data_IF_728700085020
#
_entry.id   IF_728700085020
#
_cell.length_a   1.000
_cell.length_b   1.000
_cell.length_c   1.000
_cell.angle_alpha   90.00
_cell.angle_beta   90.00
_cell.angle_gamma   90.00
#
_symmetry.space_group_name_H-M   'P 1'
#
loop_
_entity.id
_entity.type
_entity.pdbx_description
1 polymer ?
#
# COMPACT_ATOMS: atom_id res chain seq x y z
N UNK A 1 58.41 26.56 12.70
CA UNK A 1 57.76 27.83 12.51
C UNK A 1 56.19 27.93 12.98
N UNK A 2 55.48 28.44 13.48
CA UNK A 2 54.34 29.36 13.18
C UNK A 2 53.28 28.15 13.44
N UNK A 3 52.39 27.85 14.26
CA UNK A 3 51.41 28.20 14.78
C UNK A 3 49.87 29.01 14.77
N UNK A 4 48.88 27.81 14.79
CA UNK A 4 47.16 28.64 15.02
C UNK A 4 46.92 27.23 15.30
N UNK A 5 46.14 27.05 16.62
CA UNK A 5 45.79 27.64 17.63
C UNK A 5 43.86 27.86 17.07
N UNK A 6 42.88 26.55 18.32
CA UNK A 6 41.94 27.15 18.42
C UNK A 6 41.00 27.47 17.49
N UNK A 7 39.28 26.92 17.57
CA UNK A 7 38.43 26.21 18.94
C UNK A 7 37.68 26.69 18.85
N UNK A 8 36.36 25.59 18.62
CA UNK A 8 34.99 26.22 19.03
C UNK A 8 34.39 25.26 19.56
N UNK A 9 33.80 24.92 20.87
CA UNK A 9 32.57 24.53 21.39
C UNK A 9 31.81 25.66 21.22
N UNK A 10 30.33 24.73 20.76
CA UNK A 10 28.95 25.31 21.44
C UNK A 10 28.21 24.20 21.99
N UNK A 11 28.50 24.37 23.04
CA UNK A 11 27.23 23.74 23.77
C UNK A 11 26.30 24.41 23.86
N UNK A 12 24.63 24.05 23.28
CA UNK A 12 23.25 24.53 23.91
C UNK A 12 22.85 23.21 24.79
N UNK A 13 22.58 23.42 25.94
CA UNK A 13 21.62 22.82 26.80
C UNK A 13 20.53 23.94 26.40
N UNK A 14 19.24 24.14 26.35
CA UNK A 14 18.06 24.82 26.35
C UNK A 14 16.61 24.20 26.71
N UNK A 15 16.75 23.76 27.74
CA UNK A 15 15.72 23.17 28.88
C UNK A 15 14.75 24.27 28.61
N UNK A 16 13.35 24.35 28.15
CA UNK A 16 12.13 24.96 28.37
C UNK A 16 11.34 24.41 28.48
N UNK A 17 11.21 24.18 29.77
CA UNK A 17 9.37 23.86 30.26
C UNK A 17 8.45 24.94 30.29
N UNK A 18 7.27 24.88 29.40
CA UNK A 18 5.85 25.51 29.22
C UNK A 18 5.05 24.72 29.31
N UNK A 19 4.10 24.47 29.71
CA UNK A 19 2.88 23.68 29.49
C UNK A 19 2.08 23.82 28.55
N UNK A 20 1.31 23.27 27.75
CA UNK A 20 0.04 23.48 27.06
C UNK A 20 -0.89 22.29 27.94
N UNK A 21 -1.93 22.96 28.73
CA UNK A 21 -2.55 22.54 29.41
C UNK A 21 -3.91 21.85 28.20
N UNK A 22 -3.64 21.24 27.67
CA UNK A 22 -4.63 20.26 27.19
C UNK A 22 -6.02 19.70 27.29
N UNK A 23 -6.88 21.33 28.05
CA UNK A 23 -8.09 21.06 28.70
C UNK A 23 -9.38 20.75 27.43
N UNK A 24 -9.78 19.18 27.13
CA UNK A 24 -10.37 19.25 26.30
C UNK A 24 -10.55 17.51 25.43
N UNK A 25 -10.60 16.64 26.43
CA UNK A 25 -11.48 15.12 25.75
C UNK A 25 -12.53 15.29 26.44
N UNK A 26 -13.32 15.83 25.80
CA UNK A 26 -14.83 15.52 26.56
C UNK A 26 -15.45 14.77 25.29
N UNK A 27 -14.89 13.20 25.05
CA UNK A 27 -16.50 12.24 24.49
C UNK A 27 -17.09 12.55 25.26
N UNK A 28 -18.08 12.73 25.51
CA UNK A 28 -19.66 12.34 25.42
C UNK A 28 -20.56 12.16 25.07
N UNK A 29 -20.60 11.13 24.49
CA UNK A 29 -21.44 10.09 24.34
C UNK A 29 -21.92 8.59 24.47
N UNK A 30 -22.16 8.35 25.68
CA UNK A 30 -22.94 7.09 26.06
C UNK A 30 -22.85 5.86 25.40
N UNK A 31 -21.23 4.77 25.55
CA UNK A 31 -22.05 3.33 25.46
C UNK A 31 -22.98 2.70 26.30
N UNK A 32 -24.17 2.61 25.88
CA UNK A 32 -25.19 2.11 26.78
C UNK A 32 -24.90 0.99 27.02
N UNK A 33 -25.10 0.52 28.28
CA UNK A 33 -24.67 -0.48 29.17
C UNK A 33 -25.37 -1.74 29.00
N UNK A 34 -25.33 -3.14 29.32
CA UNK A 34 -25.76 -4.16 29.62
C UNK A 34 -25.69 -5.72 29.23
N UNK A 35 -24.88 -6.27 29.50
CA UNK A 35 -24.25 -7.51 28.79
C UNK A 35 -23.63 -8.27 30.08
N UNK A 36 -23.56 -8.82 31.13
CA UNK A 36 -22.31 -9.93 31.89
C UNK A 36 -22.51 -10.92 30.72
N UNK A 37 -21.26 -11.34 30.18
CA UNK A 37 -20.85 -11.94 29.25
C UNK A 37 -19.41 -11.80 28.77
N UNK A 38 -18.73 -12.28 29.49
CA UNK A 38 -17.33 -12.79 28.91
C UNK A 38 -16.94 -12.68 27.40
N UNK A 39 -16.48 -11.79 26.83
CA UNK A 39 -15.93 -11.91 25.04
C UNK A 39 -15.03 -10.48 24.49
N UNK A 40 -14.17 -10.81 24.16
CA UNK A 40 -13.52 -8.48 24.20
C UNK A 40 -14.26 -9.24 22.80
N UNK A 41 -15.26 -7.70 23.12
CA UNK A 41 -15.84 -6.98 21.76
C UNK A 41 -14.67 -5.95 21.51
N UNK A 42 -13.71 -6.17 20.41
CA UNK A 42 -12.83 -5.22 19.74
C UNK A 42 -14.07 -3.95 19.14
N UNK A 43 -14.34 -2.90 18.98
CA UNK A 43 -15.08 -1.91 18.47
C UNK A 43 -14.36 -1.80 17.21
N UNK A 44 -15.65 -2.72 16.56
CA UNK A 44 -15.48 -2.78 14.75
C UNK A 44 -17.07 -2.44 14.32
N UNK A 45 -17.04 -0.61 14.74
CA UNK A 45 -17.55 0.66 14.26
C UNK A 45 -16.47 1.23 12.80
N UNK A 46 -17.53 1.44 11.94
CA UNK A 46 -16.50 2.57 10.87
C UNK A 46 -15.17 3.24 11.89
N UNK A 47 -14.31 3.10 11.93
CA UNK A 47 -12.82 3.08 12.41
C UNK A 47 -13.23 4.57 12.41
N UNK A 48 -14.26 5.56 11.61
CA UNK A 48 -13.65 7.00 11.47
C UNK A 48 -14.42 7.85 12.52
N UNK A 49 -15.20 6.62 13.65
CA UNK A 49 -16.18 7.58 14.53
C UNK A 49 -15.31 8.06 15.94
N UNK A 50 -14.43 6.67 16.04
CA UNK A 50 -13.54 6.61 16.76
C UNK A 50 -12.38 7.57 17.40
N UNK A 51 -11.84 7.91 15.55
CA UNK A 51 -10.62 8.88 15.50
C UNK A 51 -11.10 10.16 15.81
N UNK A 52 -10.59 11.01 16.41
CA UNK A 52 -10.12 12.53 16.02
C UNK A 52 -10.59 13.29 15.02
N UNK A 53 -11.52 13.78 15.34
CA UNK A 53 -11.93 14.87 14.57
C UNK A 53 -10.59 15.02 12.89
N UNK A 54 -9.71 15.78 13.23
CA UNK A 54 -8.19 16.02 12.66
C UNK A 54 -7.60 14.66 11.87
N UNK A 55 -8.07 14.00 12.13
CA UNK A 55 -7.34 12.39 11.44
C UNK A 55 -8.59 12.30 10.46
N UNK A 56 -8.45 12.91 9.29
CA UNK A 56 -9.11 12.78 8.14
C UNK A 56 -7.71 12.67 7.12
N UNK A 57 -8.05 11.06 6.10
CA UNK A 57 -7.51 10.94 4.90
C UNK A 57 -6.82 12.58 4.20
N UNK A 58 -5.87 12.49 3.98
CA UNK A 58 -5.58 13.68 3.11
C UNK A 58 -6.17 13.48 1.54
N UNK A 59 -6.06 14.54 0.61
CA UNK A 59 -6.68 14.86 -0.80
C UNK A 59 -5.57 13.59 -1.73
N UNK A 60 -6.20 12.93 -2.25
CA UNK A 60 -5.86 11.76 -3.17
C UNK A 60 -4.94 12.48 -4.65
N UNK A 61 -4.09 12.43 -4.89
CA UNK A 61 -3.03 12.64 -5.98
C UNK A 61 -3.35 11.63 -7.38
N UNK A 62 -2.82 11.37 -7.75
CA UNK A 62 -2.69 10.67 -9.37
C UNK A 62 -1.10 10.38 -9.88
N UNK A 63 -0.46 9.80 -9.97
CA UNK A 63 0.74 8.94 -10.10
C UNK A 63 0.97 7.61 -10.30
N UNK A 64 1.22 7.91 -12.02
CA UNK A 64 1.41 6.71 -13.13
C UNK A 64 2.39 5.88 -12.85
N UNK A 65 2.48 4.49 -12.34
CA UNK A 65 3.49 3.77 -12.04
C UNK A 65 3.49 3.24 -13.83
N UNK A 66 4.30 3.22 -14.34
CA UNK A 66 4.87 2.75 -15.97
C UNK A 66 5.53 1.34 -15.74
N UNK A 67 5.08 0.16 -16.30
CA UNK A 67 5.56 -0.70 -16.25
C UNK A 67 6.12 -0.90 -17.76
N UNK A 68 7.39 -0.90 -17.84
CA UNK A 68 8.42 -1.23 -19.15
C UNK A 68 8.64 -2.37 -19.33
N UNK A 69 8.59 -3.26 -20.19
CA UNK A 69 9.35 -4.34 -20.51
C UNK A 69 10.60 -3.87 -21.67
N UNK A 70 11.84 -4.04 -22.08
CA UNK A 70 12.95 -3.63 -22.70
C UNK A 70 13.29 -5.19 -23.24
N UNK A 71 12.73 -6.47 -22.52
CA UNK A 71 13.24 -7.84 -22.97
C UNK A 71 12.68 -8.01 -24.28
N UNK A 72 13.50 -8.82 -24.54
CA UNK A 72 12.79 -9.62 -26.29
C UNK A 72 11.52 -10.70 -25.89
N UNK A 73 10.89 -11.26 -24.33
CA UNK A 73 10.19 -12.09 -24.49
C UNK A 73 8.99 -11.02 -23.49
N UNK A 74 7.58 -11.80 -23.53
CA UNK A 74 6.66 -10.98 -22.87
C UNK A 74 6.89 -11.46 -20.89
N UNK A 75 6.43 -10.37 -20.40
CA UNK A 75 6.13 -10.53 -18.93
C UNK A 75 4.91 -10.19 -18.80
N UNK A 76 4.78 -10.38 -17.41
CA UNK A 76 3.63 -10.72 -17.07
C UNK A 76 3.29 -9.93 -15.24
N UNK A 77 2.28 -9.33 -14.76
CA UNK A 77 2.07 -8.43 -13.77
C UNK A 77 0.53 -8.88 -13.13
N UNK A 78 0.57 -9.71 -11.67
CA UNK A 78 -0.61 -10.08 -11.64
C UNK A 78 -0.24 -10.90 -10.14
N UNK A 79 -1.04 -11.26 -9.35
CA UNK A 79 -0.69 -12.40 -8.02
C UNK A 79 -0.46 -13.49 -8.62
N UNK A 80 0.51 -13.92 -7.73
CA UNK A 80 1.44 -15.61 -8.04
C UNK A 80 0.37 -16.19 -7.61
N UNK A 81 -0.31 -16.03 -6.84
CA UNK A 81 -1.28 -17.38 -6.77
C UNK A 81 -3.03 -16.43 -6.21
N UNK A 82 -3.91 -17.70 -6.34
CA UNK A 82 -5.47 -17.25 -5.83
C UNK A 82 -5.58 -16.75 -4.40
N UNK A 83 -4.29 -16.97 -3.33
CA UNK A 83 -5.01 -16.82 -1.54
C UNK A 83 -4.78 -15.80 -1.41
N UNK A 84 -4.39 -14.17 -2.18
CA UNK A 84 -4.57 -12.84 -1.98
C UNK A 84 -6.00 -12.24 -2.84
N UNK A 85 -7.29 -12.98 -1.60
CA UNK A 85 -7.95 -11.94 -1.76
C UNK A 85 -7.45 -10.56 -0.70
N UNK A 86 -7.96 -9.50 -1.91
CA UNK A 86 -7.02 -8.47 -2.21
C UNK A 86 -6.54 -7.05 -3.19
N UNK A 87 -5.94 -6.32 -2.78
CA UNK A 87 -5.15 -5.75 -3.99
C UNK A 87 -4.27 -6.43 -4.11
N UNK A 88 -3.45 -7.08 -5.25
CA UNK A 88 -2.68 -7.24 -5.67
C UNK A 88 -1.76 -5.85 -6.32
N UNK A 89 -0.91 -4.98 -6.12
CA UNK A 89 -0.51 -4.28 -6.20
C UNK A 89 1.26 -4.71 -6.69
N UNK A 90 1.48 -4.47 -7.89
CA UNK A 90 2.23 -4.55 -8.87
C UNK A 90 3.57 -4.34 -8.26
N UNK A 91 3.65 -3.61 -7.03
CA UNK A 91 4.83 -3.07 -6.42
C UNK A 91 5.01 -2.84 -5.09
N UNK A 92 5.89 -2.50 -4.13
CA UNK A 92 6.12 -2.45 -3.52
C UNK A 92 6.65 -0.61 -2.73
N UNK A 93 6.61 -0.42 -1.76
CA UNK A 93 6.88 0.72 -1.54
C UNK A 93 8.56 0.56 -0.24
N UNK A 94 9.66 1.29 -0.08
CA UNK A 94 10.18 1.06 0.80
C UNK A 94 10.74 2.40 0.86
N UNK A 95 10.90 2.85 2.30
CA UNK A 95 11.73 4.36 2.88
C UNK A 95 13.10 3.82 2.38
N UNK A 96 14.46 5.09 2.35
CA UNK A 96 15.00 5.47 2.41
C UNK A 96 16.25 4.44 3.60
N UNK A 97 15.47 3.80 4.85
CA UNK A 97 16.15 2.83 4.91
C UNK A 97 16.23 1.28 4.73
N UNK A 98 15.06 1.18 3.93
CA UNK A 98 14.93 0.19 3.53
C UNK A 98 13.27 -0.51 4.25
N UNK A 99 13.07 -0.04 4.86
CA UNK A 99 11.59 -0.38 5.67
C UNK A 99 10.37 -0.11 4.93
N UNK A 100 9.77 -1.13 5.17
CA UNK A 100 8.30 -1.48 3.94
C UNK A 100 7.52 0.19 4.45
N UNK A 101 6.69 0.46 3.68
CA UNK A 101 5.77 1.39 3.50
C UNK A 101 4.50 1.10 2.93
N UNK A 102 3.42 1.12 4.01
CA UNK A 102 2.37 0.51 3.92
C UNK A 102 1.41 1.60 3.31
N UNK A 103 0.93 1.39 2.16
CA UNK A 103 0.26 2.19 1.46
C UNK A 103 -0.98 1.83 0.67
N UNK A 104 -1.37 0.72 0.89
CA UNK A 104 -2.99 0.13 0.40
C UNK A 104 -3.36 -0.09 1.62
N UNK A 105 -4.76 -0.24 1.45
CA UNK A 105 -5.55 -0.50 2.16
C UNK A 105 -6.00 -2.28 2.15
N UNK A 106 -6.31 -3.17 2.44
CA UNK A 106 -6.69 -4.32 2.48
C UNK A 106 -8.04 -4.55 2.92
N UNK A 107 -8.74 -3.99 2.11
CA UNK A 107 -10.31 -3.97 2.50
C UNK A 107 -10.92 -6.04 2.85
N UNK A 108 -10.17 -6.59 1.75
CA UNK A 108 -10.37 -8.45 2.08
C UNK A 108 -9.32 -8.59 3.36
N UNK A 109 -8.45 -8.40 3.79
CA UNK A 109 -7.96 -9.16 5.10
C UNK A 109 -8.99 -9.36 6.08
N UNK A 110 -9.10 -7.87 6.64
CA UNK A 110 -10.27 -7.58 7.62
C UNK A 110 -11.66 -8.04 7.07
N UNK A 111 -11.92 -8.07 6.08
CA UNK A 111 -13.70 -9.07 6.01
C UNK A 111 -13.52 -10.19 5.99
N UNK A 112 -12.41 -11.03 5.35
CA UNK A 112 -12.50 -12.52 4.87
C UNK A 112 -12.22 -12.88 6.23
N UNK A 113 -11.24 -12.34 7.50
CA UNK A 113 -10.71 -12.87 8.40
C UNK A 113 -12.58 -12.90 9.28
N UNK A 114 -13.12 -12.12 9.38
CA UNK A 114 -14.64 -11.88 10.39
C UNK A 114 -15.57 -12.56 9.49
N UNK A 115 -15.55 -12.32 8.34
CA UNK A 115 -16.77 -13.03 7.24
C UNK A 115 -16.73 -14.58 6.48
N UNK A 116 -15.72 -15.22 6.90
CA UNK A 116 -15.89 -16.90 6.03
C UNK A 116 -15.55 -16.49 4.87
N UNK A 117 -15.93 -17.63 4.11
CA UNK A 117 -15.98 -18.23 2.50
C UNK A 117 -16.70 -17.58 1.69
N UNK A 118 -17.64 -16.51 2.62
CA UNK A 118 -18.82 -15.96 1.57
C UNK A 118 -17.97 -14.36 1.02
N UNK A 119 -17.21 -13.81 1.87
CA UNK A 119 -16.19 -12.47 1.15
C UNK A 119 -15.60 -12.71 0.11
N UNK A 120 -15.22 -14.06 -0.49
CA UNK A 120 -15.08 -14.43 -1.98
C UNK A 120 -15.53 -13.05 -3.15
N UNK A 121 -16.68 -13.32 -2.77
CA UNK A 121 -17.79 -12.96 -3.80
C UNK A 121 -17.42 -11.42 -3.74
N UNK A 122 -17.19 -10.58 -2.79
CA UNK A 122 -17.38 -9.12 -2.88
C UNK A 122 -15.48 -8.67 -2.95
N UNK A 123 -14.39 -9.52 -2.40
CA UNK A 123 -13.24 -9.12 -3.22
C UNK A 123 -13.03 -9.85 -4.69
N UNK A 124 -12.72 -8.49 -5.01
CA UNK A 124 -12.50 -8.73 -6.62
C UNK A 124 -10.90 -8.98 -6.62
N UNK A 125 -10.81 -10.48 -7.15
CA UNK A 125 -9.60 -10.67 -7.41
C UNK A 125 -8.58 -9.83 -8.65
N UNK A 126 -7.55 -9.53 -8.18
CA UNK A 126 -6.73 -8.60 -8.74
C UNK A 126 -6.95 -9.46 -10.46
N UNK A 127 -6.16 -8.06 -11.50
CA UNK A 127 -6.78 -8.64 -12.96
C UNK A 127 -4.57 -9.29 -12.89
N UNK A 128 -4.60 -9.50 -14.45
CA UNK A 128 -3.60 -10.10 -14.55
C UNK A 128 -3.09 -9.94 -16.02
N UNK A 129 -2.49 -8.56 -16.19
CA UNK A 129 -1.60 -8.30 -17.40
C UNK A 129 -0.46 -9.08 -18.20
N UNK A 130 -0.22 -9.01 -19.48
CA UNK A 130 0.57 -9.81 -20.46
C UNK A 130 0.96 -8.16 -20.57
N UNK A 131 2.66 -7.98 -20.86
CA UNK A 131 3.27 -6.72 -21.10
C UNK A 131 4.29 -7.68 -22.41
N UNK A 132 3.89 -7.13 -23.29
CA UNK A 132 4.92 -7.66 -24.76
C UNK A 132 6.22 -6.96 -24.64
N UNK A 133 7.11 -7.58 -25.72
CA UNK A 133 8.29 -7.00 -25.60
C UNK A 133 8.65 -6.07 -26.05
N UNK A 134 8.97 -4.93 -25.65
CA UNK A 134 8.90 -3.53 -25.97
C UNK A 134 7.86 -2.98 -25.96
N UNK A 135 6.83 -3.45 -24.71
CA UNK A 135 5.96 -2.81 -24.28
C UNK A 135 5.60 -1.93 -22.99
N UNK A 136 4.18 -1.77 -22.34
CA UNK A 136 4.25 -1.00 -20.88
C UNK A 136 2.55 -1.17 -20.90
N UNK A 137 2.46 -1.10 -19.70
CA UNK A 137 1.32 -0.36 -19.16
C UNK A 137 1.59 0.28 -18.18
N UNK A 138 0.66 0.84 -17.54
CA UNK A 138 0.15 2.08 -16.87
C UNK A 138 -0.77 1.96 -15.43
N UNK A 139 -0.16 1.91 -14.42
CA UNK A 139 -1.22 1.60 -13.26
C UNK A 139 -1.07 3.35 -12.55
N UNK A 140 -2.62 3.03 -12.13
CA UNK A 140 -2.45 4.17 -10.97
C UNK A 140 -2.51 3.68 -9.54
N UNK A 141 -1.33 4.81 -8.62
CA UNK A 141 -2.04 5.02 -7.55
C UNK A 141 -2.09 6.18 -6.93
N UNK A 142 -2.60 6.32 -6.03
CA UNK A 142 -3.27 7.60 -5.86
C UNK A 142 -1.98 8.45 -4.81
N UNK A 143 -1.23 8.58 -4.80
CA UNK A 143 0.60 8.90 -4.58
C UNK A 143 0.31 8.90 -2.39
N UNK A 144 -0.64 7.95 -2.07
CA UNK A 144 -0.93 8.57 -0.34
C UNK A 144 -0.33 7.23 -0.07
N UNK A 145 0.55 7.26 1.29
CA UNK A 145 0.87 6.46 2.12
C UNK A 145 -0.30 5.71 3.25
N UNK A 146 -0.07 4.73 3.78
CA UNK A 146 -0.82 4.58 4.80
C UNK A 146 0.00 4.74 6.33
N UNK A 147 -0.45 4.89 7.26
CA UNK A 147 -0.15 5.91 8.72
C UNK A 147 -0.78 5.30 9.44
N UNK A 148 -0.89 5.05 10.46
CA UNK A 148 -1.42 4.17 11.65
C UNK A 148 -0.21 4.73 13.07
N UNK A 149 -0.98 5.37 13.65
CA UNK A 149 -1.33 6.35 15.07
C UNK A 149 -1.67 5.41 16.29
N UNK A 150 -0.96 5.20 17.42
CA UNK A 150 -1.68 5.00 18.55
C UNK A 150 -2.49 5.99 18.89
N UNK A 151 -3.51 5.85 19.53
CA UNK A 151 -4.14 6.65 20.27
C UNK A 151 -4.11 6.02 22.10
N UNK A 152 -3.47 6.91 22.66
CA UNK A 152 -3.52 6.67 24.22
C UNK A 152 -4.36 7.17 24.86
N UNK A 153 -5.34 6.21 25.36
CA UNK A 153 -6.28 6.47 26.62
C UNK A 153 -5.52 6.14 27.71
N UNK A 154 -5.64 7.13 28.73
CA UNK A 154 -5.19 6.74 30.02
C UNK A 154 -6.60 5.45 30.42
N UNK A 155 -5.75 4.33 30.66
CA UNK A 155 -6.22 3.48 31.50
C UNK A 155 -7.29 2.51 30.20
N UNK A 156 -7.01 2.17 29.33
CA UNK A 156 -7.58 1.10 28.56
C UNK A 156 -6.95 1.00 27.41
N UNK A 157 -7.36 -0.12 27.00
CA UNK A 157 -6.97 -0.99 25.34
C UNK A 157 -7.09 0.21 24.17
N UNK A 158 -5.29 -0.37 23.96
CA UNK A 158 -4.21 0.58 22.91
C UNK A 158 -5.35 0.26 21.41
N UNK A 159 -6.25 1.71 21.49
CA UNK A 159 -6.99 1.62 20.26
C UNK A 159 -6.16 3.06 19.29
N UNK A 160 -6.24 2.27 17.89
CA UNK A 160 -4.92 2.49 16.72
C UNK A 160 -6.00 3.28 15.50
N UNK A 161 -5.66 4.76 14.88
CA UNK A 161 -6.57 5.03 13.96
C UNK A 161 -5.50 5.09 12.72
N UNK A 162 -5.70 4.44 11.46
CA UNK A 162 -5.36 4.58 10.50
C UNK A 162 -5.74 5.59 9.36
N UNK A 163 -4.89 6.40 8.63
CA UNK A 163 -4.77 7.31 7.87
C UNK A 163 -4.29 7.15 6.75
N UNK A 164 -4.61 8.00 5.75
CA UNK A 164 -3.76 8.13 4.00
C UNK A 164 -3.90 9.52 4.04
N UNK A 165 -1.92 9.62 3.94
CA UNK A 165 -1.24 11.03 3.92
C UNK A 165 -0.02 10.62 2.94
N UNK A 166 0.31 11.96 2.45
CA UNK A 166 1.33 11.59 1.46
C UNK A 166 2.68 11.76 2.57
N UNK A 167 3.43 11.01 1.58
CA UNK A 167 4.78 10.58 1.74
C UNK A 167 5.13 12.05 2.62
N UNK A 168 6.06 11.93 3.84
CA UNK A 168 6.46 13.40 4.67
C UNK A 168 7.56 13.20 4.21
N UNK A 169 8.59 14.70 3.94
CA UNK A 169 9.87 14.80 3.27
C UNK A 169 10.75 14.01 4.42
N UNK A 170 10.42 14.16 5.53
CA UNK A 170 10.95 12.84 6.71
C UNK A 170 11.44 11.62 6.55
N UNK A 171 10.49 10.73 5.54
CA UNK A 171 10.82 9.57 4.92
C UNK A 171 12.05 9.89 4.15
N UNK A 172 12.38 11.01 3.35
CA UNK A 172 13.21 10.85 2.26
C UNK A 172 11.95 10.12 0.94
N UNK A 173 13.17 10.44 0.04
CA UNK A 173 12.37 9.59 -1.47
C UNK A 173 12.18 8.52 -1.41
N UNK A 174 10.71 8.00 -1.35
CA UNK A 174 10.62 6.32 -1.36
C UNK A 174 10.90 5.80 -2.46
N UNK A 175 11.75 4.23 -2.53
CA UNK A 175 11.63 3.40 -3.64
C UNK A 175 10.71 2.47 -3.77
N UNK A 176 10.03 3.16 -5.19
CA UNK A 176 9.06 1.62 -5.75
C UNK A 176 9.86 1.12 -6.67
N UNK A 177 9.60 -0.39 -5.80
CA UNK A 177 9.82 -1.75 -6.62
C UNK A 177 9.06 -2.59 -7.33
N UNK A 178 9.05 -2.43 -8.38
CA UNK A 178 7.79 -3.45 -9.14
C UNK A 178 8.38 -5.50 -9.59
N UNK A 179 7.68 -5.72 -8.89
CA UNK A 179 7.46 -7.30 -9.30
C UNK A 179 6.96 -7.60 -10.74
N UNK A 180 7.81 -8.76 -11.51
CA UNK A 180 7.08 -9.26 -12.61
C UNK A 180 7.13 -10.46 -12.55
N UNK A 181 6.56 -11.46 -13.47
CA UNK A 181 6.73 -12.86 -14.11
C UNK A 181 6.95 -13.16 -15.32
N UNK A 182 7.87 -14.43 -15.93
CA UNK A 182 8.15 -14.42 -16.72
C UNK A 182 7.53 -15.30 -17.52
N UNK A 183 6.50 -15.95 -16.87
CA UNK A 183 5.74 -17.11 -17.19
C UNK A 183 4.46 -17.38 -16.74
N UNK A 184 3.53 -17.69 -17.48
CA UNK A 184 1.97 -18.12 -16.97
C UNK A 184 1.94 -19.78 -17.18
N UNK A 185 2.06 -20.33 -15.82
CA UNK A 185 1.73 -21.67 -15.65
C UNK A 185 0.31 -22.12 -16.41
N UNK A 186 -0.77 -21.45 -15.75
CA UNK A 186 -2.32 -22.14 -15.99
C UNK A 186 -3.23 -21.16 -16.92
N UNK A 187 -3.80 -21.12 -17.64
CA UNK A 187 -4.66 -20.26 -17.59
C UNK A 187 -6.57 -21.00 -17.74
N UNK A 188 -6.93 -21.68 -16.59
CA UNK A 188 -8.15 -22.34 -16.95
C UNK A 188 -9.24 -21.90 -17.53
N UNK A 189 -9.54 -20.56 -17.91
CA UNK A 189 -9.87 -19.79 -18.50
C UNK A 189 -10.38 -19.88 -20.11
N UNK A 190 -8.85 -20.06 -21.07
CA UNK A 190 -8.78 -20.61 -21.61
C UNK A 190 -7.39 -21.35 -21.64
N UNK A 191 -7.85 -22.17 -23.12
CA UNK A 191 -6.23 -22.70 -23.12
C UNK A 191 -5.45 -22.18 -23.57
N UNK A 192 -5.10 -21.22 -24.28
CA UNK A 192 -3.99 -20.23 -24.77
C UNK A 192 -4.18 -19.35 -24.37
N UNK A 193 -4.81 -18.59 -23.11
CA UNK A 193 -4.74 -17.42 -22.49
C UNK A 193 -4.58 -16.18 -23.10
N UNK A 194 -5.76 -16.30 -24.22
CA UNK A 194 -5.67 -15.44 -25.01
C UNK A 194 -6.22 -14.20 -24.59
N UNK A 195 -6.33 -12.73 -24.43
CA UNK A 195 -6.33 -11.53 -23.97
C UNK A 195 -6.40 -10.45 -24.40
N UNK A 196 -7.56 -9.52 -23.43
CA UNK A 196 -7.96 -7.95 -24.47
C UNK A 196 -7.04 -7.45 -24.25
N UNK A 197 -6.54 -6.46 -25.37
CA UNK A 197 -6.12 -4.94 -25.40
C UNK A 197 -6.10 -4.42 -24.50
N UNK A 198 -5.70 -3.71 -23.63
CA UNK A 198 -5.37 -2.76 -22.87
C UNK A 198 -4.89 -1.58 -23.50
N UNK A 199 -5.03 -0.19 -23.05
CA UNK A 199 -4.14 0.73 -23.01
C UNK A 199 -2.84 0.76 -21.98
N UNK A 200 -1.58 0.98 -22.72
CA UNK A 200 -1.41 1.01 -24.48
C UNK A 200 -1.24 -0.28 -25.26
N UNK A 201 -1.69 -0.15 -26.44
CA UNK A 201 -2.26 -1.21 -27.16
C UNK A 201 -0.61 -2.70 -27.00
N UNK A 202 0.39 -2.14 -26.50
CA UNK A 202 1.21 -2.87 -26.19
C UNK A 202 1.35 -3.60 -25.10
N UNK A 203 -0.05 -3.93 -24.59
CA UNK A 203 -0.82 -4.29 -23.09
C UNK A 203 -1.62 -5.28 -23.15
N UNK A 204 -1.57 -6.14 -22.99
CA UNK A 204 -3.57 -6.59 -22.33
C UNK A 204 -3.59 -7.26 -21.05
N UNK A 205 -4.71 -7.17 -21.05
CA UNK A 205 -5.71 -8.15 -19.66
C UNK A 205 -6.24 -8.89 -19.92
N UNK A 206 -5.82 -10.75 -19.53
CA UNK A 206 -5.94 -11.28 -19.36
C UNK A 206 -6.88 -11.72 -19.17
N UNK A 207 -8.52 -11.69 -19.35
CA UNK A 207 -9.63 -11.88 -19.11
C UNK A 207 -10.08 -13.17 -18.28
N UNK A 208 -10.36 -12.80 -17.31
CA UNK A 208 -11.38 -14.46 -16.24
C UNK A 208 -12.57 -14.37 -17.34
N UNK A 209 -12.67 -16.16 -17.12
CA UNK A 209 -14.44 -16.16 -17.95
C UNK A 209 -15.27 -17.28 -16.77
N UNK A 210 -15.33 -16.55 -15.91
CA UNK A 210 -16.00 -16.79 -14.91
C UNK A 210 -15.52 -17.15 -13.13
N UNK A 211 -16.24 -17.22 -12.40
CA UNK A 211 -15.43 -17.20 -10.51
C UNK A 211 -14.56 -18.06 -10.64
N UNK A 212 -15.03 -19.30 -11.53
CA UNK A 212 -13.94 -20.96 -10.89
C UNK A 212 -11.91 -20.47 -12.15
N UNK A 213 -12.20 -19.41 -12.15
CA UNK A 213 -11.06 -19.05 -13.82
C UNK A 213 -9.88 -18.50 -13.05
N UNK A 214 -8.61 -19.28 -13.37
CA UNK A 214 -7.59 -18.89 -12.85
C UNK A 214 -6.38 -18.62 -13.86
N UNK A 215 -5.62 -17.79 -13.72
CA UNK A 215 -4.26 -17.18 -14.77
C UNK A 215 -3.00 -17.76 -13.39
N UNK A 216 -2.73 -18.63 -13.27
CA UNK A 216 -1.10 -19.16 -12.04
C UNK A 216 -0.31 -18.14 -13.04
N UNK A 217 0.57 -17.32 -12.50
CA UNK A 217 1.97 -17.14 -12.99
C UNK A 217 3.44 -17.86 -11.97
N UNK A 218 3.91 -18.14 -12.84
CA UNK A 218 5.45 -18.71 -12.54
C UNK A 218 6.17 -17.88 -13.27
N UNK A 219 7.67 -18.54 -13.36
CA UNK A 219 8.89 -18.56 -13.70
C UNK A 219 9.83 -17.49 -12.85
N UNK A 220 10.82 -16.89 -13.38
CA UNK A 220 11.17 -15.84 -12.70
C UNK A 220 10.82 -14.48 -12.15
N UNK A 221 10.96 -14.18 -11.15
CA UNK A 221 10.29 -13.04 -10.70
C UNK A 221 11.42 -11.71 -10.46
N UNK A 222 11.97 -11.40 -11.94
CA UNK A 222 12.70 -9.94 -12.04
C UNK A 222 12.07 -8.97 -10.52
N UNK A 223 12.66 -7.97 -10.08
CA UNK A 223 12.39 -6.80 -9.96
C UNK A 223 12.91 -5.89 -10.53
N UNK A 224 12.25 -4.78 -10.64
CA UNK A 224 13.32 -2.97 -10.86
C UNK A 224 12.93 -1.69 -9.77
N UNK A 225 13.66 -0.81 -9.60
CA UNK A 225 13.50 -0.42 -8.73
C UNK A 225 13.34 1.38 -9.17
N UNK A 226 12.50 2.00 -8.48
CA UNK A 226 12.84 3.57 -9.01
C UNK A 226 12.31 4.46 -7.75
N UNK A 227 13.61 5.39 -7.97
CA UNK A 227 12.47 6.22 -6.62
C UNK A 227 11.63 7.55 -6.91
N UNK A 228 10.95 7.21 -5.72
CA UNK A 228 9.55 8.59 -6.02
C UNK A 228 9.82 9.51 -5.01
N UNK A 229 9.34 10.75 -5.35
CA UNK A 229 9.42 12.42 -4.50
C UNK A 229 8.13 12.50 -4.52
N UNK A 230 7.69 13.07 -3.31
CA UNK A 230 5.89 13.74 -3.16
C UNK A 230 6.05 14.40 -4.35
N UNK A 231 4.94 14.68 -5.14
CA UNK A 231 4.40 15.71 -6.65
C UNK A 231 4.83 14.55 -7.62
N UNK A 232 5.41 13.78 -7.58
CA UNK A 232 6.40 13.23 -9.16
C UNK A 232 4.89 12.51 -9.47
N UNK A 233 4.44 13.34 -10.67
CA UNK A 233 3.10 12.51 -11.73
C UNK A 233 3.85 11.30 -12.25
N UNK A 234 4.32 10.47 -12.18
CA UNK A 234 4.94 9.40 -12.87
C UNK A 234 6.12 8.72 -12.68
N UNK A 235 6.37 7.32 -12.12
CA UNK A 235 7.39 6.53 -12.00
C UNK A 235 7.82 5.63 -13.21
N UNK A 236 8.89 5.27 -13.16
CA UNK A 236 9.41 4.26 -14.72
C UNK A 236 9.68 3.28 -14.07
N UNK A 237 8.99 2.07 -14.32
CA UNK A 237 10.04 0.51 -13.67
C UNK A 237 10.34 -0.21 -15.23
N UNK A 238 11.62 -0.38 -15.35
CA UNK A 238 12.04 -0.69 -16.44
C UNK A 238 12.74 -2.06 -16.23
N UNK A 239 12.18 -3.04 -16.89
CA UNK A 239 12.43 -4.70 -17.22
C UNK A 239 13.35 -5.32 -18.58
N UNK A 240 14.51 -5.29 -18.06
CA UNK A 240 15.92 -5.92 -19.16
C UNK A 240 15.62 -7.70 -19.16
#
# INVERSE_FOLDING_TARGET
>A
MRAWKKGFACLWLALAAAGASFTGCSLQETCGGGGDGDEGAGCEGPLDEQCPADFKNEAEGEVTLRFRNESADPIYLGPRTRAACGFFDGFSLKTASGDDVPWYFDPCETTCETLHAECLADCAEPPVYKIEANGSIDIRWNGLIRQTRALSCEGESQTSCTQRVRPSADLGPLTVTGQIYTQVLDCNANENCDCEPVAPATSCLIPRVGSSDRVTLSGAQPTTSAAYEDGQAMVELVFR
#
